data_IF_689216934511
#
_entry.id   IF_689216934511
#
_cell.length_a   1.000
_cell.length_b   1.000
_cell.length_c   1.000
_cell.angle_alpha   90.00
_cell.angle_beta   90.00
_cell.angle_gamma   90.00
#
_symmetry.space_group_name_H-M   'P 1'
#
loop_
_entity.id
_entity.type
_entity.pdbx_description
1 polymer ?
#
# COMPACT_ATOMS: atom_id res chain seq x y z
N UNK A 1 -8.26 -28.25 -12.80
CA UNK A 1 -6.90 -28.15 -12.96
C UNK A 1 -6.92 -27.36 -14.88
N UNK A 2 -6.17 -26.54 -15.20
CA UNK A 2 -6.60 -25.90 -16.64
C UNK A 2 -5.53 -27.01 -17.68
N UNK A 3 -6.56 -28.11 -18.14
CA UNK A 3 -5.86 -29.12 -18.97
C UNK A 3 -6.05 -28.54 -20.15
N UNK A 4 -5.08 -27.81 -20.66
CA UNK A 4 -4.42 -27.64 -21.76
C UNK A 4 -4.66 -28.85 -22.79
N UNK A 5 -5.56 -28.72 -23.91
CA UNK A 5 -5.78 -30.04 -25.11
C UNK A 5 -4.26 -30.28 -25.71
N UNK A 6 -3.85 -31.24 -26.28
CA UNK A 6 -2.58 -31.54 -26.73
C UNK A 6 -2.61 -30.69 -28.04
N UNK A 7 -3.61 -30.44 -28.91
CA UNK A 7 -4.15 -29.50 -30.10
C UNK A 7 -4.13 -27.90 -29.63
N UNK A 8 -4.31 -27.47 -28.91
CA UNK A 8 -4.12 -26.25 -28.23
C UNK A 8 -2.72 -26.16 -27.59
N UNK A 9 -1.99 -26.96 -27.53
CA UNK A 9 -0.94 -26.69 -26.67
C UNK A 9 0.18 -26.54 -28.13
N UNK A 10 -0.08 -27.59 -28.96
CA UNK A 10 0.85 -27.19 -30.62
C UNK A 10 0.42 -26.30 -31.38
N UNK A 11 -0.97 -25.86 -30.82
CA UNK A 11 -1.17 -24.40 -32.12
C UNK A 11 -0.79 -23.32 -31.04
N UNK A 12 -0.56 -23.19 -30.04
CA UNK A 12 0.53 -22.41 -29.04
C UNK A 12 1.73 -21.95 -29.77
N UNK A 13 2.45 -23.28 -29.38
CA UNK A 13 3.66 -23.50 -29.74
C UNK A 13 4.24 -23.35 -31.22
N UNK A 14 3.08 -23.45 -32.33
CA UNK A 14 3.19 -23.13 -33.56
C UNK A 14 3.46 -21.29 -33.69
N UNK A 15 2.91 -20.54 -32.87
CA UNK A 15 3.16 -18.91 -32.42
C UNK A 15 4.65 -18.43 -31.63
N UNK A 16 5.28 -19.70 -31.73
CA UNK A 16 6.42 -19.12 -31.15
C UNK A 16 7.70 -19.41 -31.72
N UNK A 17 8.78 -18.71 -32.13
CA UNK A 17 9.68 -18.69 -32.42
C UNK A 17 10.98 -19.31 -31.56
N UNK A 18 11.02 -20.77 -31.63
CA UNK A 18 11.53 -21.65 -30.95
C UNK A 18 12.81 -21.96 -31.73
N UNK A 19 13.92 -21.60 -30.55
CA UNK A 19 15.34 -21.60 -30.78
C UNK A 19 16.32 -22.82 -29.67
N UNK A 20 17.35 -22.20 -30.22
CA UNK A 20 18.26 -23.31 -29.02
C UNK A 20 18.11 -22.86 -27.29
N UNK A 21 18.25 -23.81 -26.48
CA UNK A 21 18.04 -23.66 -25.01
C UNK A 21 18.28 -22.28 -24.14
N UNK A 22 19.07 -21.94 -24.54
CA UNK A 22 19.53 -20.88 -24.10
C UNK A 22 19.31 -19.40 -24.76
N UNK A 23 18.56 -19.30 -25.78
CA UNK A 23 18.01 -18.12 -26.69
C UNK A 23 16.47 -17.84 -26.57
N UNK A 24 16.17 -16.75 -26.58
CA UNK A 24 14.53 -16.30 -25.98
C UNK A 24 13.73 -17.04 -27.22
N UNK A 25 12.90 -17.61 -26.88
CA UNK A 25 12.05 -18.18 -27.98
C UNK A 25 10.76 -17.02 -28.10
N UNK A 26 10.92 -16.51 -29.14
CA UNK A 26 9.83 -15.17 -28.93
C UNK A 26 8.39 -15.28 -29.64
N UNK A 27 7.40 -15.16 -29.09
CA UNK A 27 6.04 -14.89 -29.46
C UNK A 27 6.01 -14.14 -30.16
N UNK A 28 5.10 -14.38 -31.73
CA UNK A 28 4.99 -13.96 -32.65
C UNK A 28 4.03 -13.36 -32.75
N UNK A 29 3.04 -13.49 -32.21
CA UNK A 29 1.11 -13.12 -32.12
C UNK A 29 1.44 -11.37 -31.40
N UNK A 30 0.21 -10.93 -31.31
CA UNK A 30 -0.24 -9.68 -30.28
C UNK A 30 0.24 -9.80 -29.52
N UNK A 31 1.04 -8.74 -28.63
CA UNK A 31 1.56 -8.52 -27.63
C UNK A 31 0.54 -6.71 -26.86
N UNK A 32 0.60 -7.15 -25.98
CA UNK A 32 0.22 -6.17 -24.67
C UNK A 32 1.14 -4.90 -24.80
N UNK A 33 0.64 -3.83 -24.09
CA UNK A 33 1.48 -2.24 -24.41
C UNK A 33 2.65 -2.37 -22.79
N UNK A 34 2.67 -3.32 -22.76
CA UNK A 34 4.16 -3.55 -21.81
C UNK A 34 4.62 -4.66 -22.55
N UNK A 35 4.99 -5.17 -23.76
CA UNK A 35 5.66 -5.85 -24.41
C UNK A 35 5.04 -7.08 -24.44
N UNK A 36 4.25 -7.93 -22.81
CA UNK A 36 4.61 -9.43 -22.93
C UNK A 36 3.14 -9.86 -24.36
N UNK A 37 3.50 -10.94 -24.48
CA UNK A 37 2.92 -11.70 -25.55
C UNK A 37 1.51 -12.51 -24.91
N UNK A 38 0.49 -12.11 -25.78
CA UNK A 38 -0.94 -12.19 -25.54
C UNK A 38 -1.41 -13.31 -26.40
N UNK A 39 -1.71 -14.61 -25.63
CA UNK A 39 -2.10 -15.94 -26.23
C UNK A 39 -3.67 -15.77 -25.93
N UNK A 40 -4.37 -16.86 -26.87
CA UNK A 40 -6.06 -17.32 -26.20
C UNK A 40 -5.83 -18.44 -26.82
N UNK A 41 -6.32 -18.86 -25.05
CA UNK A 41 -6.27 -20.42 -24.77
C UNK A 41 -7.71 -20.82 -24.46
N UNK A 42 -8.23 -22.30 -25.31
CA UNK A 42 -9.55 -22.69 -24.16
C UNK A 42 -9.43 -23.33 -22.91
N UNK A 43 -10.59 -22.69 -22.13
CA UNK A 43 -10.54 -22.90 -20.67
C UNK A 43 -10.67 -24.18 -20.51
N UNK A 44 -11.43 -25.20 -21.69
CA UNK A 44 -11.38 -26.21 -21.33
C UNK A 44 -13.51 -26.60 -21.12
N UNK A 45 -13.94 -25.63 -21.32
CA UNK A 45 -15.68 -25.63 -21.20
C UNK A 45 -16.29 -25.07 -23.10
N UNK A 46 -14.82 -24.69 -23.53
CA UNK A 46 -15.30 -23.87 -25.09
C UNK A 46 -15.02 -22.60 -24.87
N UNK A 47 -14.82 -22.25 -23.96
CA UNK A 47 -14.67 -20.46 -23.81
C UNK A 47 -13.11 -20.12 -24.15
N UNK A 48 -12.92 -18.96 -25.17
CA UNK A 48 -11.97 -19.02 -25.16
C UNK A 48 -11.40 -17.73 -24.17
N UNK A 49 -10.18 -17.76 -22.98
CA UNK A 49 -10.19 -16.69 -22.51
C UNK A 49 -8.41 -16.36 -22.94
N UNK A 50 -8.36 -14.75 -21.96
CA UNK A 50 -7.02 -14.67 -22.97
C UNK A 50 -6.48 -14.22 -21.87
N UNK A 51 -4.47 -14.92 -22.02
CA UNK A 51 -3.84 -14.70 -21.31
C UNK A 51 -2.40 -14.46 -21.64
N UNK A 52 -1.34 -14.34 -20.93
CA UNK A 52 -0.03 -14.02 -21.04
C UNK A 52 0.73 -15.14 -21.59
N UNK A 53 1.34 -15.14 -22.78
CA UNK A 53 1.77 -15.67 -23.36
C UNK A 53 2.94 -16.63 -23.20
N UNK A 54 3.92 -16.15 -22.03
CA UNK A 54 4.77 -16.81 -21.13
C UNK A 54 4.62 -17.95 -19.97
N UNK A 55 3.05 -17.31 -19.43
CA UNK A 55 2.31 -17.97 -18.33
C UNK A 55 1.79 -19.02 -19.16
N UNK A 56 1.36 -19.47 -20.08
CA UNK A 56 0.74 -19.92 -20.89
C UNK A 56 1.61 -21.09 -20.98
N UNK A 57 3.06 -20.94 -21.26
CA UNK A 57 4.40 -21.79 -21.72
C UNK A 57 4.82 -22.19 -20.48
N UNK A 58 4.83 -21.37 -19.20
CA UNK A 58 5.20 -21.88 -17.56
C UNK A 58 4.29 -22.93 -17.68
N UNK A 59 2.60 -22.95 -17.68
CA UNK A 59 1.67 -23.62 -17.37
C UNK A 59 2.07 -25.24 -17.84
N UNK A 60 2.53 -24.96 -19.46
CA UNK A 60 2.81 -26.18 -20.28
C UNK A 60 3.97 -27.36 -19.68
N UNK A 61 5.01 -25.97 -19.43
CA UNK A 61 6.30 -26.92 -19.07
C UNK A 61 6.33 -27.44 -18.11
N UNK A 62 6.27 -26.29 -16.16
CA UNK A 62 5.96 -26.81 -15.40
C UNK A 62 4.47 -26.61 -14.41
N UNK A 63 3.59 -26.94 -14.86
CA UNK A 63 2.07 -27.43 -14.20
C UNK A 63 1.94 -25.55 -13.58
N UNK A 64 0.81 -26.27 -13.42
CA UNK A 64 -0.03 -25.00 -12.54
C UNK A 64 0.60 -24.07 -11.61
N UNK A 65 0.45 -22.52 -11.28
CA UNK A 65 1.09 -22.12 -10.36
C UNK A 65 0.80 -22.24 -9.33
N UNK A 66 2.06 -22.69 -8.15
CA UNK A 66 2.16 -23.20 -6.54
C UNK A 66 1.54 -21.45 -6.05
N UNK A 67 0.59 -21.90 -4.91
CA UNK A 67 -0.39 -21.24 -3.96
C UNK A 67 0.82 -20.09 -3.07
N UNK A 68 0.52 -19.43 -3.74
CA UNK A 68 1.41 -17.61 -3.71
C UNK A 68 2.45 -17.40 -4.31
N UNK A 69 2.57 -18.23 -5.90
CA UNK A 69 3.41 -17.76 -6.39
C UNK A 69 2.64 -17.83 -8.54
N UNK A 70 1.77 -17.14 -8.40
CA UNK A 70 1.11 -17.35 -9.28
C UNK A 70 1.71 -16.35 -10.70
N UNK A 71 2.91 -15.58 -10.79
CA UNK A 71 3.78 -14.93 -11.45
C UNK A 71 4.90 -15.72 -12.18
N UNK A 72 4.75 -16.31 -13.47
CA UNK A 72 5.66 -16.93 -14.46
C UNK A 72 7.07 -15.34 -14.39
N UNK A 73 7.96 -15.68 -13.74
CA UNK A 73 9.18 -14.82 -14.18
C UNK A 73 10.44 -15.03 -14.98
N UNK A 74 10.91 -13.96 -16.00
CA UNK A 74 11.68 -14.29 -16.69
C UNK A 74 12.99 -14.20 -15.87
N UNK A 75 14.09 -14.94 -16.50
CA UNK A 75 15.69 -14.94 -16.38
C UNK A 75 16.30 -13.74 -17.15
N UNK A 76 15.87 -13.94 -18.12
CA UNK A 76 15.88 -13.02 -19.58
C UNK A 76 16.00 -11.40 -19.87
N UNK A 77 14.93 -11.19 -18.46
CA UNK A 77 14.07 -9.82 -19.01
C UNK A 77 13.79 -9.37 -20.42
N UNK A 78 13.26 -10.34 -20.75
CA UNK A 78 12.51 -10.15 -22.28
C UNK A 78 11.27 -10.46 -22.25
N UNK A 79 10.14 -9.78 -22.29
CA UNK A 79 8.53 -9.89 -22.22
C UNK A 79 8.26 -11.06 -23.27
N UNK A 80 8.48 -10.58 -24.50
CA UNK A 80 8.02 -11.70 -25.65
C UNK A 80 8.27 -13.23 -25.45
N UNK A 81 9.53 -13.58 -24.78
CA UNK A 81 10.08 -14.94 -24.44
C UNK A 81 9.01 -15.78 -24.14
N UNK A 82 8.67 -16.91 -24.32
CA UNK A 82 8.05 -17.99 -23.95
C UNK A 82 9.13 -19.23 -23.57
N UNK A 83 10.25 -19.53 -23.55
CA UNK A 83 11.12 -20.49 -23.44
C UNK A 83 10.96 -20.70 -22.31
N UNK A 84 10.71 -22.23 -21.92
CA UNK A 84 10.54 -22.94 -20.67
C UNK A 84 11.65 -22.81 -19.84
N UNK A 85 12.91 -22.56 -19.94
CA UNK A 85 13.95 -22.94 -19.33
C UNK A 85 14.44 -21.02 -18.94
N UNK A 86 13.53 -20.56 -19.78
CA UNK A 86 13.62 -18.84 -18.87
C UNK A 86 12.70 -18.22 -17.83
N UNK A 87 11.58 -19.41 -17.46
CA UNK A 87 9.99 -19.43 -17.11
C UNK A 87 10.67 -19.77 -15.57
N UNK A 88 10.13 -19.35 -14.68
CA UNK A 88 9.80 -20.25 -13.53
C UNK A 88 8.37 -19.31 -12.49
N UNK A 89 8.07 -20.62 -12.13
CA UNK A 89 6.88 -19.74 -10.74
C UNK A 89 7.20 -19.16 -9.55
N UNK A 90 7.10 -17.75 -9.38
CA UNK A 90 7.55 -16.73 -8.60
C UNK A 90 5.82 -15.90 -7.75
N UNK A 91 6.24 -15.37 -7.03
CA UNK A 91 5.70 -14.01 -6.38
C UNK A 91 6.08 -12.92 -6.62
N UNK A 92 5.03 -11.75 -6.13
CA UNK A 92 5.39 -10.46 -6.78
C UNK A 92 6.47 -9.92 -5.93
N UNK A 93 6.93 -10.48 -4.70
CA UNK A 93 7.82 -10.21 -3.83
C UNK A 93 9.25 -11.06 -4.93
N UNK A 94 9.47 -11.93 -5.56
CA UNK A 94 10.54 -12.19 -5.63
C UNK A 94 11.14 -11.10 -6.80
N UNK A 95 9.18 -11.01 -7.62
CA UNK A 95 10.02 -10.30 -8.85
C UNK A 95 10.19 -8.99 -8.79
N UNK A 96 9.77 -8.41 -8.01
CA UNK A 96 10.22 -6.95 -7.28
C UNK A 96 11.67 -6.95 -6.89
N UNK A 97 12.28 -7.77 -5.87
CA UNK A 97 13.29 -8.22 -5.44
C UNK A 97 14.50 -8.56 -6.94
N UNK A 98 13.76 -9.44 -8.01
CA UNK A 98 14.86 -9.53 -9.08
C UNK A 98 13.99 -8.08 -9.91
N UNK A 99 13.99 -6.77 -9.93
CA UNK A 99 13.72 -5.82 -10.71
C UNK A 99 14.90 -5.04 -9.96
N UNK A 100 15.05 -4.62 -8.87
CA UNK A 100 15.62 -3.98 -7.85
C UNK A 100 17.70 -4.52 -7.82
N UNK A 101 17.95 -5.77 -7.84
CA UNK A 101 18.65 -6.13 -8.09
C UNK A 101 19.40 -6.01 -9.53
N UNK A 102 18.57 -6.13 -10.17
CA UNK A 102 18.58 -5.72 -12.02
C UNK A 102 18.39 -4.26 -12.33
N UNK A 103 18.23 -3.44 -11.22
CA UNK A 103 18.14 -1.97 -11.05
C UNK A 103 17.68 -1.29 -12.37
N UNK A 104 16.34 -2.25 -12.54
CA UNK A 104 14.99 -1.86 -13.29
C UNK A 104 13.29 -1.35 -12.56
N UNK A 105 14.17 -1.59 -11.23
CA UNK A 105 12.72 -0.98 -10.24
C UNK A 105 13.38 0.65 -10.38
N UNK A 106 12.40 1.33 -11.14
CA UNK A 106 12.78 2.64 -11.20
C UNK A 106 12.18 3.21 -9.40
N UNK A 107 13.19 3.76 -8.37
CA UNK A 107 12.33 4.00 -7.52
C UNK A 107 11.62 5.12 -7.28
N UNK A 108 11.15 5.55 -6.67
CA UNK A 108 9.74 6.89 -7.13
C UNK A 108 10.75 7.81 -6.63
N UNK A 109 10.64 8.75 -7.34
CA UNK A 109 11.73 10.11 -7.94
C UNK A 109 11.18 10.15 -6.37
N UNK A 110 13.33 10.95 -5.71
CA UNK A 110 12.89 10.99 -4.42
C UNK A 110 12.65 12.29 -3.79
N UNK A 111 11.73 12.61 -4.94
CA UNK A 111 10.57 14.42 -4.37
C UNK A 111 9.65 14.57 -5.51
N UNK A 112 9.03 13.34 -5.63
CA UNK A 112 7.64 13.10 -5.93
C UNK A 112 6.81 12.69 -4.05
N UNK A 113 6.56 13.93 -3.74
CA UNK A 113 4.78 14.14 -3.06
C UNK A 113 4.08 13.06 -2.17
N UNK A 114 4.84 11.80 -2.06
CA UNK A 114 3.88 10.81 -0.66
C UNK A 114 5.41 10.74 0.37
N UNK A 115 5.38 12.12 0.91
CA UNK A 115 5.66 12.39 2.72
C UNK A 115 6.94 12.60 2.80
N UNK A 116 7.36 13.60 2.37
CA UNK A 116 8.16 14.06 2.88
C UNK A 116 8.11 14.94 4.16
N UNK A 117 8.07 14.22 5.42
CA UNK A 117 7.84 14.69 6.87
C UNK A 117 8.44 16.26 7.09
N UNK A 118 9.48 16.89 6.51
CA UNK A 118 10.51 17.74 6.69
C UNK A 118 9.86 18.85 5.90
N UNK A 119 9.50 19.28 4.68
CA UNK A 119 9.33 20.23 4.17
C UNK A 119 7.51 20.59 3.73
N UNK A 120 6.90 19.48 4.36
CA UNK A 120 5.21 19.74 4.57
C UNK A 120 5.54 21.28 5.40
N UNK A 121 4.07 22.53 4.75
CA UNK A 121 3.83 23.50 5.46
C UNK A 121 3.38 22.79 6.56
N UNK A 122 3.48 23.22 8.52
CA UNK A 122 2.76 22.95 9.36
C UNK A 122 2.09 24.04 9.93
N UNK A 123 1.19 23.42 10.58
CA UNK A 123 -0.05 24.64 11.43
C UNK A 123 -0.74 25.38 10.46
N UNK A 124 -0.77 26.59 10.89
CA UNK A 124 -1.27 27.89 10.20
C UNK A 124 -0.79 28.24 8.76
N UNK A 125 0.22 27.55 8.35
CA UNK A 125 0.59 27.99 7.05
C UNK A 125 0.02 26.88 6.34
N UNK A 126 -0.60 25.75 6.66
CA UNK A 126 -1.47 24.77 6.01
C UNK A 126 -2.94 25.67 5.24
N UNK A 127 -3.13 26.59 3.61
CA UNK A 127 -4.35 26.94 3.43
C UNK A 127 -5.05 26.05 3.35
N UNK A 128 -5.62 25.04 3.89
CA UNK A 128 -6.72 24.37 4.55
C UNK A 128 -7.02 23.91 5.86
N UNK A 129 -6.31 24.63 6.62
CA UNK A 129 -6.46 24.44 8.00
C UNK A 129 -7.09 25.48 9.24
N UNK A 130 -8.06 25.08 9.88
CA UNK A 130 -9.14 25.64 10.61
C UNK A 130 -8.32 26.24 11.73
N UNK A 131 -7.64 25.14 12.17
CA UNK A 131 -7.07 25.43 13.38
C UNK A 131 -5.65 26.35 13.13
N UNK A 132 -6.21 27.74 14.29
CA UNK A 132 -5.11 28.38 14.45
C UNK A 132 -4.10 28.44 15.81
N UNK A 133 -3.04 28.85 15.25
CA UNK A 133 -2.00 28.98 16.59
C UNK A 133 -2.77 29.21 18.00
N UNK A 134 -3.49 30.34 17.98
CA UNK A 134 -4.67 30.84 19.13
C UNK A 134 -5.41 29.62 19.64
N UNK A 135 -6.21 28.99 18.64
CA UNK A 135 -6.62 27.81 19.25
C UNK A 135 -5.99 26.59 19.95
N UNK A 136 -4.98 26.59 18.84
CA UNK A 136 -4.36 25.62 19.56
C UNK A 136 -3.53 25.59 21.19
N UNK A 137 -3.09 26.90 21.33
CA UNK A 137 -2.48 27.60 22.60
C UNK A 137 -4.03 27.17 23.62
N UNK A 138 -4.80 27.63 23.29
CA UNK A 138 -6.17 27.40 24.03
C UNK A 138 -6.52 26.08 24.02
N UNK A 139 -6.71 24.86 23.06
CA UNK A 139 -6.22 23.72 23.55
C UNK A 139 -5.81 22.95 24.86
N UNK A 140 -4.51 23.54 24.51
CA UNK A 140 -3.01 23.03 25.25
C UNK A 140 -3.70 23.92 26.75
N UNK A 141 -4.16 24.84 26.86
CA UNK A 141 -4.49 25.71 28.35
C UNK A 141 -5.38 24.76 29.28
N UNK A 142 -6.50 24.35 27.64
CA UNK A 142 -7.74 23.86 28.57
C UNK A 142 -7.57 22.09 28.91
N UNK A 143 -6.87 21.86 28.03
CA UNK A 143 -6.19 20.32 28.12
C UNK A 143 -5.33 19.90 29.55
N UNK A 144 -4.50 20.98 29.78
CA UNK A 144 -3.55 20.75 31.01
C UNK A 144 -4.41 21.59 32.32
N UNK A 145 -5.26 22.00 32.42
CA UNK A 145 -5.96 22.48 33.41
C UNK A 145 -6.68 21.57 33.97
N UNK A 146 -6.82 20.38 33.07
CA UNK A 146 -7.58 19.10 33.29
C UNK A 146 -9.38 19.90 33.68
N UNK A 147 -10.10 18.80 33.62
CA UNK A 147 -11.82 18.50 34.10
C UNK A 147 -12.43 18.32 32.77
N UNK A 148 -11.77 18.84 31.97
CA UNK A 148 -12.55 18.68 30.07
C UNK A 148 -12.08 17.61 29.10
N UNK A 149 -13.07 17.23 28.92
CA UNK A 149 -12.92 16.30 27.72
C UNK A 149 -12.70 16.78 26.38
N UNK A 150 -11.44 15.95 25.69
CA UNK A 150 -11.14 16.66 24.34
C UNK A 150 -12.53 16.86 23.56
N UNK A 151 -13.93 16.19 23.76
CA UNK A 151 -15.16 16.64 23.11
C UNK A 151 -15.72 18.26 23.60
N UNK A 152 -15.46 18.25 24.42
CA UNK A 152 -16.08 19.61 25.34
C UNK A 152 -14.79 20.76 24.78
N UNK A 153 -13.42 20.07 25.06
CA UNK A 153 -12.46 21.21 24.29
C UNK A 153 -12.84 21.66 23.01
N UNK A 154 -13.18 20.86 21.53
CA UNK A 154 -13.47 21.17 20.65
C UNK A 154 -14.58 22.06 20.31
N UNK A 155 -15.60 21.78 21.37
CA UNK A 155 -16.87 22.71 21.24
C UNK A 155 -16.44 24.25 21.23
N UNK A 156 -15.74 24.23 22.80
CA UNK A 156 -15.09 25.45 23.34
C UNK A 156 -14.49 26.43 22.24
N UNK A 157 -13.35 25.49 21.44
CA UNK A 157 -12.55 26.15 20.28
C UNK A 157 -12.92 26.51 18.89
N UNK A 158 -14.00 25.83 18.86
CA UNK A 158 -14.66 25.42 17.53
C UNK A 158 -13.78 24.82 16.40
N UNK A 159 -13.33 23.25 16.99
CA UNK A 159 -12.50 22.70 16.00
C UNK A 159 -13.19 21.59 16.05
N UNK A 160 -12.61 20.76 15.21
CA UNK A 160 -12.51 18.86 15.28
C UNK A 160 -12.38 18.14 15.78
N UNK A 161 -13.02 17.78 17.04
CA UNK A 161 -12.32 16.25 17.91
C UNK A 161 -11.27 16.21 17.83
N UNK A 162 -11.04 15.46 16.51
CA UNK A 162 -10.16 14.74 15.96
C UNK A 162 -8.40 15.89 15.88
N UNK A 163 -9.01 17.18 15.84
CA UNK A 163 -8.08 17.78 15.24
C UNK A 163 -7.18 18.54 17.11
N UNK A 164 -8.27 18.43 17.79
CA UNK A 164 -8.39 18.75 19.69
C UNK A 164 -7.33 17.28 19.87
N UNK A 165 -7.90 16.34 19.50
CA UNK A 165 -6.83 14.99 20.09
C UNK A 165 -5.57 14.88 19.32
N UNK A 166 -5.64 15.39 18.41
CA UNK A 166 -3.92 15.22 18.20
C UNK A 166 -2.97 16.07 18.43
N UNK A 167 -3.41 17.64 18.67
CA UNK A 167 -2.74 18.49 19.75
C UNK A 167 -2.69 18.45 20.76
N UNK A 168 -3.79 17.28 21.74
CA UNK A 168 -3.67 17.04 22.92
C UNK A 168 -2.71 15.78 23.18
N UNK A 169 -2.60 15.16 22.29
CA UNK A 169 -1.63 13.73 22.45
C UNK A 169 -0.21 14.24 22.47
N UNK A 170 0.14 15.55 21.98
CA UNK A 170 1.17 15.98 20.42
C UNK A 170 1.52 15.52 19.60
N UNK A 171 0.43 14.87 18.89
CA UNK A 171 1.17 14.52 17.37
C UNK A 171 1.06 15.55 16.03
N UNK A 172 0.55 16.65 16.68
CA UNK A 172 0.64 17.86 15.67
C UNK A 172 0.59 19.29 16.18
N UNK A 173 1.52 20.21 15.78
CA UNK A 173 1.87 21.53 16.47
C UNK A 173 2.81 21.75 17.66
N UNK A 174 3.73 20.40 17.97
CA UNK A 174 4.92 20.66 17.89
C UNK A 174 5.48 21.41 17.80
N UNK A 175 5.95 21.78 16.56
CA UNK A 175 7.01 23.15 16.16
C UNK A 175 6.86 24.58 16.54
N UNK A 176 5.79 24.95 17.38
CA UNK A 176 5.60 25.97 17.93
C UNK A 176 6.54 25.98 19.23
N UNK A 177 7.21 27.58 19.58
CA UNK A 177 8.06 27.53 20.73
C UNK A 177 7.50 26.99 22.00
N UNK A 178 6.74 27.53 22.07
CA UNK A 178 5.54 27.34 23.97
C UNK A 178 4.93 25.40 23.85
N UNK A 179 4.98 25.34 23.00
CA UNK A 179 4.39 23.72 23.16
C UNK A 179 5.08 23.07 24.20
N UNK A 180 4.12 22.43 25.01
CA UNK A 180 4.31 21.49 26.00
C UNK A 180 5.07 20.55 25.96
N UNK A 181 5.45 19.97 27.25
CA UNK A 181 5.97 18.28 26.58
C UNK A 181 4.78 17.35 26.79
N UNK A 182 5.44 16.21 25.82
CA UNK A 182 4.41 15.38 25.83
C UNK A 182 4.56 14.63 26.59
N UNK A 183 5.13 14.57 27.55
CA UNK A 183 4.51 13.96 28.94
C UNK A 183 3.69 15.01 29.74
N UNK A 184 3.93 16.41 30.26
CA UNK A 184 2.55 17.53 30.45
C UNK A 184 1.76 16.86 29.54
N UNK A 185 1.17 16.67 28.27
CA UNK A 185 0.11 16.45 27.64
C UNK A 185 -0.60 15.57 27.75
N UNK A 186 0.60 14.52 28.14
CA UNK A 186 -0.46 12.67 28.21
C UNK A 186 -0.82 12.89 29.87
N UNK A 187 -0.48 13.44 30.42
CA UNK A 187 -0.79 13.75 32.08
C UNK A 187 -1.92 14.27 32.54
N UNK A 188 -1.82 15.69 31.16
CA UNK A 188 -3.46 16.69 31.25
C UNK A 188 -4.42 15.59 31.10
N UNK A 189 -5.48 16.44 30.86
CA UNK A 189 -7.19 16.07 30.01
C UNK A 189 -7.69 14.82 31.25
N UNK A 190 -8.91 14.29 31.30
CA UNK A 190 -9.20 13.47 31.73
C UNK A 190 -9.27 12.06 31.75
N UNK A 191 -9.02 10.96 32.64
CA UNK A 191 -8.66 9.76 32.17
C UNK A 191 -9.86 9.32 32.01
N UNK A 192 -9.67 8.65 31.10
CA UNK A 192 -10.81 7.70 30.04
C UNK A 192 -10.95 6.41 31.66
N UNK A 193 -12.11 6.64 32.05
CA UNK A 193 -12.82 5.85 32.99
C UNK A 193 -13.00 6.14 34.33
N UNK A 194 -13.12 7.64 34.48
CA UNK A 194 -13.60 8.44 35.49
C UNK A 194 -14.59 9.03 35.17
N UNK A 195 -15.64 7.94 35.64
CA UNK A 195 -17.32 8.47 35.58
C UNK A 195 -17.50 9.71 36.56
N UNK A 196 -17.66 10.78 36.31
CA UNK A 196 -18.49 11.74 37.64
C UNK A 196 -19.22 11.60 38.28
N UNK A 197 -20.02 10.03 38.09
CA UNK A 197 -20.88 9.67 38.25
C UNK A 197 -20.72 9.00 39.97
N UNK A 198 -19.47 8.36 40.16
CA UNK A 198 -18.94 7.39 40.98
C UNK A 198 -18.86 8.67 42.59
N UNK A 199 -18.45 9.55 42.02
CA UNK A 199 -18.15 10.63 43.74
C UNK A 199 -19.63 10.80 44.21
N UNK A 200 -20.97 10.82 43.42
CA UNK A 200 -21.85 11.32 43.72
C UNK A 200 -22.84 10.27 44.05
N UNK A 201 -22.54 8.95 44.29
CA UNK A 201 -22.85 8.03 45.08
C UNK A 201 -22.30 7.41 46.76
N UNK A 202 -20.77 8.12 47.07
CA UNK A 202 -20.50 8.01 48.20
C UNK A 202 -20.94 9.29 48.91
N UNK A 203 -21.15 10.50 48.59
CA UNK A 203 -21.76 11.63 49.30
C UNK A 203 -23.07 11.29 49.72
N UNK A 204 -24.10 10.68 49.42
CA UNK A 204 -25.18 10.29 50.02
C UNK A 204 -25.30 8.79 50.60
N UNK A 205 -24.11 8.40 50.84
CA UNK A 205 -24.29 6.87 52.16
C UNK A 205 -23.21 7.60 52.96
N UNK A 206 -23.43 8.60 53.70
CA UNK A 206 -23.14 9.06 55.24
C UNK A 206 -24.13 9.51 55.64
#
# INVERSE_FOLDING_TARGET
MEHFTAAAIARFWSNVKVGKDHQCWEWTRGKQGAGYGAAYVDDGSGKRIQMLAHRVACTIAHGSPPEGKASALHSCDNPPCCNPAHLRWGSHKENTADAIERDRASPPPKNTSYRRRDTQPKGADVWNQSLTEDKVREIWRLHLAGGMTTSQIAEAVDATRHAVTDVARGRSWRHLPDAPSVESLKAGGVRRGYNQFSDLLETCAK
#
